data_IF_721032145894
#
_entry.id   IF_721032145894
#
_cell.length_a   1.000
_cell.length_b   1.000
_cell.length_c   1.000
_cell.angle_alpha   90.00
_cell.angle_beta   90.00
_cell.angle_gamma   90.00
#
_symmetry.space_group_name_H-M   'P 1'
#
loop_
_entity.id
_entity.type
_entity.pdbx_description
1 polymer ?
#
# COMPACT_ATOMS: atom_id res chain seq x y z
N UNK A 1 16.74 -2.36 17.01
CA UNK A 1 16.05 -1.47 16.87
C UNK A 1 15.19 -1.53 15.85
N UNK A 2 14.05 -1.54 15.82
CA UNK A 2 12.78 -1.11 14.87
C UNK A 2 12.67 -0.14 13.73
N UNK A 3 12.38 -0.74 12.37
CA UNK A 3 12.77 0.23 11.76
C UNK A 3 11.64 0.28 10.54
N UNK A 4 10.65 1.41 10.99
CA UNK A 4 9.32 1.32 10.04
C UNK A 4 9.30 1.87 9.04
N UNK A 5 10.05 2.62 8.50
CA UNK A 5 10.56 3.40 7.44
C UNK A 5 11.00 2.51 6.09
N UNK A 6 12.28 1.23 6.68
CA UNK A 6 12.73 0.58 5.77
C UNK A 6 11.64 -0.75 5.30
N UNK A 7 10.17 -0.62 5.71
CA UNK A 7 9.06 -1.86 5.96
C UNK A 7 8.21 -1.83 4.90
N UNK A 8 8.40 -2.32 3.74
CA UNK A 8 7.10 -1.21 2.42
C UNK A 8 5.85 -1.63 2.79
N UNK A 9 5.77 -2.74 4.02
CA UNK A 9 4.16 -3.08 4.02
C UNK A 9 3.73 -1.97 5.06
N UNK A 10 4.35 -0.94 5.15
CA UNK A 10 3.72 0.23 6.37
C UNK A 10 3.12 1.08 5.43
N UNK A 11 3.91 1.08 3.97
CA UNK A 11 3.53 2.16 3.33
C UNK A 11 2.29 1.54 2.52
N UNK A 12 2.27 -0.13 2.15
CA UNK A 12 1.19 -0.31 1.54
C UNK A 12 -0.31 0.02 2.75
N UNK A 13 -0.03 0.40 4.09
CA UNK A 13 -0.74 0.15 4.99
C UNK A 13 -1.50 1.72 4.98
N UNK A 14 -0.35 2.00 5.09
CA UNK A 14 -0.59 3.87 5.23
C UNK A 14 -1.51 4.29 3.93
N UNK A 15 -1.16 3.42 2.42
CA UNK A 15 -2.04 3.58 1.35
C UNK A 15 -3.23 3.00 1.04
N UNK A 16 -3.51 1.79 2.11
CA UNK A 16 -5.05 1.83 2.05
C UNK A 16 -5.69 2.49 3.08
N UNK A 17 -4.96 3.26 4.29
CA UNK A 17 -5.58 3.53 5.20
C UNK A 17 -6.41 4.92 4.31
N UNK A 18 -5.28 5.46 3.82
CA UNK A 18 -5.86 7.08 2.84
C UNK A 18 -6.68 6.77 1.97
N UNK A 19 -6.77 5.50 1.04
CA UNK A 19 -7.80 4.99 0.11
C UNK A 19 -9.18 5.00 0.87
N UNK A 20 -9.45 4.47 1.97
CA UNK A 20 -10.15 4.03 2.58
C UNK A 20 -11.14 6.13 3.78
N UNK A 21 -9.95 6.83 3.78
CA UNK A 21 -10.38 8.31 4.45
C UNK A 21 -11.94 8.80 4.32
N UNK A 22 -12.25 8.51 3.17
CA UNK A 22 -13.34 9.48 2.75
C UNK A 22 -14.32 8.50 2.53
N UNK A 23 -14.42 7.31 3.36
CA UNK A 23 -15.28 5.91 2.78
C UNK A 23 -16.26 5.44 4.40
N UNK A 24 -17.42 6.33 4.58
CA UNK A 24 -18.38 6.13 5.12
C UNK A 24 -19.34 4.38 4.97
N UNK A 25 -18.53 3.13 5.43
CA UNK A 25 -18.93 2.07 5.32
C UNK A 25 -19.42 2.27 6.62
N UNK A 26 -21.41 1.04 6.30
CA UNK A 26 -22.04 1.11 7.24
C UNK A 26 -21.89 0.03 8.41
N UNK A 27 -21.28 -0.63 7.75
CA UNK A 27 -21.19 -2.09 8.78
C UNK A 27 -19.63 -2.67 8.36
N UNK A 28 -18.91 -3.35 9.45
CA UNK A 28 -17.23 -3.74 9.62
C UNK A 28 -17.33 -5.06 8.45
N UNK A 29 -18.58 -5.58 7.48
CA UNK A 29 -17.99 -6.76 6.76
C UNK A 29 -17.93 -5.91 5.57
N UNK A 30 -18.97 -4.61 5.39
CA UNK A 30 -18.27 -4.01 4.07
C UNK A 30 -17.20 -3.08 3.76
N UNK A 31 -16.58 -2.78 4.90
CA UNK A 31 -15.30 -2.74 5.32
C UNK A 31 -14.05 -3.25 4.81
N UNK A 32 -14.53 -4.76 5.57
CA UNK A 32 -13.58 -5.99 5.72
C UNK A 32 -13.31 -6.17 3.83
N UNK A 33 -14.56 -6.44 3.36
CA UNK A 33 -15.24 -6.47 1.64
C UNK A 33 -14.42 -5.55 0.64
N UNK A 34 -14.33 -4.39 1.62
CA UNK A 34 -13.42 -2.96 0.57
C UNK A 34 -12.14 -3.45 0.65
N UNK A 35 -11.63 -3.41 1.65
CA UNK A 35 -10.39 -3.85 2.37
C UNK A 35 -9.74 -4.46 1.72
N UNK A 36 -10.47 -6.28 1.61
CA UNK A 36 -9.97 -7.75 0.60
C UNK A 36 -10.09 -7.00 -0.44
N UNK A 37 -10.94 -6.10 -1.21
CA UNK A 37 -11.08 -5.91 -2.64
C UNK A 37 -9.89 -5.40 -3.13
N UNK A 38 -9.67 -4.02 -2.42
CA UNK A 38 -7.97 -2.74 -2.58
C UNK A 38 -6.95 -3.85 -2.74
N UNK A 39 -6.80 -4.16 -1.67
CA UNK A 39 -5.45 -5.25 -1.19
C UNK A 39 -5.12 -6.22 -2.47
N UNK A 40 -6.26 -7.19 -3.02
CA UNK A 40 -6.61 -8.11 -4.21
C UNK A 40 -6.17 -7.06 -5.24
N UNK A 41 -6.57 -5.76 -5.75
CA UNK A 41 -6.17 -5.28 -6.60
C UNK A 41 -4.73 -4.68 -6.91
N UNK A 42 -4.04 -4.31 -5.62
CA UNK A 42 -2.86 -3.90 -5.94
C UNK A 42 -1.69 -4.30 -6.40
N UNK A 43 -1.67 -5.61 -6.63
CA UNK A 43 -0.94 -6.31 -7.54
C UNK A 43 -1.18 -6.45 -8.73
N UNK A 44 -2.21 -5.75 -9.16
CA UNK A 44 -2.24 -5.78 -11.02
C UNK A 44 -1.75 -4.27 -11.18
N UNK A 45 -1.55 -3.65 -10.06
CA UNK A 45 -0.45 -2.76 -10.75
C UNK A 45 0.73 -2.43 -10.55
N UNK A 46 1.82 -2.83 -11.00
CA UNK A 46 3.90 -3.47 -10.41
C UNK A 46 3.79 -2.26 -10.49
N UNK A 47 3.69 -0.88 -11.12
CA UNK A 47 4.39 -0.08 -10.83
C UNK A 47 3.69 0.90 -9.60
N UNK A 48 2.76 0.48 -8.83
CA UNK A 48 2.49 0.99 -7.19
C UNK A 48 2.98 -0.14 -6.04
N UNK A 49 3.47 -1.39 -6.82
CA UNK A 49 4.03 -1.76 -5.83
C UNK A 49 6.07 -1.05 -5.74
N UNK A 50 6.47 -1.48 -7.01
CA UNK A 50 7.61 -0.96 -7.23
C UNK A 50 8.01 0.48 -6.34
N UNK A 51 7.09 1.51 -6.34
CA UNK A 51 7.10 3.10 -5.48
C UNK A 51 6.90 2.53 -4.07
N UNK A 52 6.26 1.32 -3.85
CA UNK A 52 6.08 1.47 -2.20
C UNK A 52 7.87 0.58 -1.63
N UNK A 53 8.22 -0.31 -2.78
CA UNK A 53 9.99 -0.78 -2.22
C UNK A 53 10.72 0.61 -2.38
N UNK A 54 10.38 1.45 -3.80
CA UNK A 54 11.27 2.40 -3.93
C UNK A 54 11.52 3.41 -2.55
N UNK A 55 10.11 3.97 -1.68
CA UNK A 55 10.57 4.68 -1.13
C UNK A 55 10.99 4.25 0.47
N UNK A 56 11.52 2.91 0.52
CA UNK A 56 12.34 2.33 1.46
C UNK A 56 13.73 2.45 1.29
N UNK A 57 14.27 3.40 0.01
CA UNK A 57 15.54 3.67 -0.16
C UNK A 57 16.17 2.57 -0.01
N UNK A 58 15.63 1.11 -0.23
CA UNK A 58 16.48 -0.04 -0.16
C UNK A 58 16.76 -0.56 -2.07
N UNK A 59 16.30 -0.18 -2.27
CA UNK A 59 16.53 -0.42 -4.38
C UNK A 59 17.25 0.93 -4.91
N UNK A 60 18.86 0.73 -5.22
CA UNK A 60 19.38 1.69 -5.25
C UNK A 60 19.24 1.27 -6.91
N UNK A 61 18.48 0.62 -7.88
CA UNK A 61 18.71 0.51 -9.36
C UNK A 61 18.80 2.05 -10.32
N UNK A 62 19.31 1.83 -11.56
CA UNK A 62 19.66 2.82 -12.25
C UNK A 62 17.81 3.54 -12.72
N UNK A 63 18.15 4.76 -12.64
CA UNK A 63 16.36 5.29 -13.14
C UNK A 63 16.47 4.77 -14.47
N UNK A 64 14.92 4.65 -14.76
CA UNK A 64 14.50 4.04 -16.00
C UNK A 64 14.94 5.14 -16.99
N UNK A 65 15.06 5.21 -18.17
CA UNK A 65 15.55 6.10 -19.25
C UNK A 65 13.88 7.20 -19.62
#
# INVERSE_FOLDING_TARGET
>A
PYAPDLNPVEIVWSHLKRSLANLAACTLDELATLIRTRLRRMPYRPALLDAFVAHTGLITGPAPP
#
